data_IF_183298668591
#
_entry.id   IF_183298668591
#
_cell.length_a   1.000
_cell.length_b   1.000
_cell.length_c   1.000
_cell.angle_alpha   90.00
_cell.angle_beta   90.00
_cell.angle_gamma   90.00
#
_symmetry.space_group_name_H-M   'P 1'
#
loop_
_entity.id
_entity.type
_entity.pdbx_description
1 polymer ?
#
# COMPACT_ATOMS: atom_id res chain seq x y z
N UNK A 1 -34.10 55.64 -51.80
CA UNK A 1 -34.68 54.73 -52.82
C UNK A 1 -34.21 53.01 -52.48
N UNK A 2 -35.11 52.18 -51.63
CA UNK A 2 -35.98 51.53 -52.37
C UNK A 2 -34.98 50.20 -53.58
N UNK A 3 -34.97 49.23 -53.33
CA UNK A 3 -36.46 48.09 -52.56
C UNK A 3 -35.58 46.73 -52.81
N UNK A 4 -35.59 45.95 -52.09
CA UNK A 4 -36.50 44.48 -51.85
C UNK A 4 -36.04 43.40 -53.05
N UNK A 5 -36.47 42.40 -53.35
CA UNK A 5 -36.63 41.11 -52.18
C UNK A 5 -36.85 39.91 -52.92
N UNK A 6 -36.50 39.05 -52.49
CA UNK A 6 -36.98 37.63 -52.46
C UNK A 6 -36.72 36.60 -53.41
N UNK A 7 -36.74 35.48 -53.27
CA UNK A 7 -36.92 33.99 -52.69
C UNK A 7 -35.94 32.96 -52.67
N UNK A 8 -35.60 32.49 -51.46
CA UNK A 8 -36.04 31.09 -50.89
C UNK A 8 -36.33 29.45 -51.91
N UNK A 9 -35.10 28.89 -51.07
CA UNK A 9 -35.71 26.87 -51.28
C UNK A 9 -34.99 26.01 -52.09
N UNK A 10 -34.20 25.65 -51.79
CA UNK A 10 -33.92 23.83 -51.67
C UNK A 10 -33.21 23.45 -50.65
N UNK A 11 -33.30 21.93 -50.16
CA UNK A 11 -33.27 21.17 -49.16
C UNK A 11 -31.53 21.05 -48.60
N UNK A 12 -30.83 20.99 -47.59
CA UNK A 12 -29.87 20.27 -47.09
C UNK A 12 -29.93 19.77 -46.17
N UNK A 13 -30.05 18.29 -46.37
CA UNK A 13 -30.31 17.47 -45.52
C UNK A 13 -29.08 17.25 -44.59
N UNK A 14 -29.68 16.68 -43.16
CA UNK A 14 -29.14 16.32 -42.02
C UNK A 14 -28.08 15.50 -42.08
N UNK A 15 -26.47 15.57 -41.95
CA UNK A 15 -25.63 14.33 -41.58
C UNK A 15 -25.33 14.91 -40.46
N UNK A 16 -25.72 13.64 -39.49
CA UNK A 16 -25.35 13.31 -37.68
C UNK A 16 -23.88 13.31 -37.48
N UNK A 17 -23.65 14.14 -36.96
CA UNK A 17 -23.18 14.25 -36.00
C UNK A 17 -21.91 13.16 -35.41
N UNK A 18 -20.70 12.98 -35.65
CA UNK A 18 -20.02 12.00 -35.05
C UNK A 18 -19.86 11.77 -33.63
N UNK A 19 -20.02 11.42 -32.75
CA UNK A 19 -20.15 10.77 -31.76
C UNK A 19 -18.85 11.68 -31.29
N UNK A 20 -19.39 12.21 -29.67
CA UNK A 20 -17.73 12.51 -28.73
C UNK A 20 -17.02 11.71 -28.60
N UNK A 21 -16.16 12.15 -28.79
CA UNK A 21 -14.34 10.58 -28.20
C UNK A 21 -14.56 11.19 -26.48
N UNK A 22 -14.29 10.12 -25.66
CA UNK A 22 -14.29 10.50 -24.03
C UNK A 22 -13.32 11.29 -24.08
N UNK A 23 -13.58 11.97 -23.06
CA UNK A 23 -12.71 12.94 -22.67
C UNK A 23 -11.10 12.18 -21.62
N UNK A 24 -10.16 12.14 -21.99
CA UNK A 24 -8.83 11.16 -21.43
C UNK A 24 -8.52 11.02 -20.03
N UNK A 25 -9.55 12.05 -19.34
CA UNK A 25 -9.78 12.48 -17.56
C UNK A 25 -10.75 11.18 -16.97
N UNK A 26 -11.45 10.82 -18.39
CA UNK A 26 -12.43 9.51 -17.94
C UNK A 26 -11.89 7.94 -18.09
N UNK A 27 -10.75 8.00 -19.04
CA UNK A 27 -9.81 7.10 -18.71
C UNK A 27 -9.23 6.71 -17.96
N UNK A 28 -8.15 8.05 -16.89
CA UNK A 28 -7.68 8.23 -16.11
C UNK A 28 -8.30 7.49 -14.85
N UNK A 29 -9.86 7.88 -14.33
CA UNK A 29 -10.33 7.50 -13.21
C UNK A 29 -10.70 5.86 -13.80
N UNK A 30 -11.35 5.29 -14.51
CA UNK A 30 -11.07 4.25 -15.04
C UNK A 30 -10.32 3.46 -14.23
N UNK A 31 -8.91 3.63 -14.98
CA UNK A 31 -7.75 2.84 -15.19
C UNK A 31 -7.14 2.57 -13.68
N UNK A 32 -7.29 3.69 -12.57
CA UNK A 32 -7.72 3.69 -11.24
C UNK A 32 -8.32 2.84 -10.25
N UNK A 33 -9.55 3.40 -10.76
CA UNK A 33 -10.95 1.97 -10.32
C UNK A 33 -10.42 0.39 -11.01
N UNK A 34 -10.14 0.54 -12.06
CA UNK A 34 -10.02 -1.11 -12.29
C UNK A 34 -9.00 -1.83 -11.20
N UNK A 35 -7.78 -1.02 -11.03
CA UNK A 35 -6.56 -1.46 -10.64
C UNK A 35 -7.36 -1.95 -9.52
N UNK A 36 -7.89 -1.27 -8.85
CA UNK A 36 -8.90 -1.04 -7.21
C UNK A 36 -10.08 -3.06 -7.31
N UNK A 37 -10.47 -3.14 -8.27
CA UNK A 37 -11.63 -4.46 -8.40
C UNK A 37 -11.07 -5.86 -8.44
N UNK A 38 -9.94 -5.90 -9.10
CA UNK A 38 -9.59 -6.85 -9.35
C UNK A 38 -8.98 -7.81 -7.48
N UNK A 39 -9.06 -6.84 -6.93
CA UNK A 39 -9.00 -7.47 -5.76
C UNK A 39 -10.06 -7.70 -5.06
N UNK A 40 -11.20 -6.90 -5.46
CA UNK A 40 -12.54 -7.72 -4.76
C UNK A 40 -13.10 -8.43 -5.61
N UNK A 41 -13.11 -8.76 -7.03
CA UNK A 41 -13.53 -9.74 -7.93
C UNK A 41 -12.81 -11.06 -7.70
N UNK A 42 -11.98 -11.17 -6.54
CA UNK A 42 -11.15 -12.51 -6.43
C UNK A 42 -11.35 -12.89 -4.99
N UNK A 43 -12.47 -11.88 -4.19
CA UNK A 43 -12.73 -12.07 -2.68
C UNK A 43 -14.23 -12.37 -2.47
N UNK A 44 -14.65 -12.43 -3.49
CA UNK A 44 -16.46 -12.44 -3.10
C UNK A 44 -16.92 -13.85 -3.62
N UNK A 45 -16.12 -14.80 -3.60
CA UNK A 45 -16.48 -16.41 -3.31
C UNK A 45 -15.66 -17.15 -1.89
N UNK A 46 -15.95 -16.82 -0.65
CA UNK A 46 -15.60 -17.73 0.12
C UNK A 46 -16.82 -18.35 0.43
N UNK A 47 -17.16 -19.69 -0.34
CA UNK A 47 -18.26 -20.73 0.40
C UNK A 47 -18.00 -20.67 1.90
N UNK A 48 -19.07 -20.54 2.44
CA UNK A 48 -19.18 -21.26 3.86
C UNK A 48 -18.87 -22.91 3.84
N UNK A 49 -17.53 -23.06 3.95
CA UNK A 49 -17.43 -24.71 4.43
C UNK A 49 -17.73 -25.11 5.43
N UNK A 50 -17.85 -26.41 5.73
CA UNK A 50 -18.25 -26.82 7.28
C UNK A 50 -16.90 -26.93 8.39
N UNK A 51 -17.65 -26.88 9.51
CA UNK A 51 -16.24 -26.88 10.49
C UNK A 51 -15.10 -28.21 9.82
N UNK A 52 -14.19 -28.23 10.42
CA UNK A 52 -12.49 -28.79 10.12
C UNK A 52 -12.80 -30.34 11.16
N UNK A 53 -13.12 -31.26 10.56
CA UNK A 53 -12.56 -32.46 11.01
C UNK A 53 -11.44 -33.14 11.07
N UNK A 54 -10.62 -33.46 12.67
CA UNK A 54 -9.92 -33.93 12.56
C UNK A 54 -8.46 -33.73 12.37
N UNK A 55 -7.32 -33.06 12.99
CA UNK A 55 -6.13 -32.83 13.05
C UNK A 55 -5.05 -33.59 12.48
N UNK A 56 -4.61 -33.50 11.33
CA UNK A 56 -3.44 -33.16 10.18
C UNK A 56 -2.73 -31.62 10.50
N UNK A 57 -1.49 -31.25 11.00
CA UNK A 57 -0.82 -30.31 10.28
C UNK A 57 -0.84 -30.20 8.83
N UNK A 58 -1.39 -29.22 8.31
CA UNK A 58 -1.44 -29.04 6.75
C UNK A 58 -0.07 -28.56 6.39
N UNK A 59 0.26 -29.47 5.21
CA UNK A 59 1.67 -29.50 4.43
C UNK A 59 2.19 -27.95 4.76
N UNK A 60 3.37 -27.89 5.47
CA UNK A 60 3.83 -26.49 5.25
C UNK A 60 4.40 -26.01 4.03
N UNK A 61 4.17 -24.59 3.57
CA UNK A 61 4.84 -24.62 2.20
C UNK A 61 6.07 -24.34 2.51
N UNK A 62 7.20 -24.94 1.57
CA UNK A 62 8.73 -24.70 2.12
C UNK A 62 9.30 -23.74 1.61
N UNK A 63 10.18 -23.10 2.71
CA UNK A 63 11.26 -21.84 1.88
C UNK A 63 11.87 -22.28 1.15
N UNK A 64 11.98 -21.37 -0.12
CA UNK A 64 13.48 -21.71 -0.54
C UNK A 64 14.97 -21.10 -0.14
N UNK A 65 15.85 -21.94 -0.64
CA UNK A 65 17.17 -22.20 -0.09
C UNK A 65 17.92 -20.57 -0.14
N UNK A 66 18.00 -19.47 0.60
CA UNK A 66 18.51 -18.49 0.19
C UNK A 66 19.51 -18.88 -0.80
N UNK A 67 20.45 -17.44 -1.66
CA UNK A 67 21.33 -17.99 -2.65
C UNK A 67 22.66 -17.40 -1.27
N UNK A 68 24.02 -17.92 -1.38
CA UNK A 68 25.02 -16.98 -0.66
C UNK A 68 24.76 -15.30 -0.64
N UNK A 69 24.97 -14.92 -2.08
CA UNK A 69 24.93 -13.52 -1.37
C UNK A 69 23.43 -12.96 -0.82
N UNK A 70 22.68 -13.60 -0.73
CA UNK A 70 21.42 -13.44 0.14
C UNK A 70 21.81 -13.14 1.72
N UNK A 71 22.49 -14.39 1.53
CA UNK A 71 22.42 -14.41 3.02
C UNK A 71 23.85 -13.48 3.66
N UNK A 72 25.09 -13.52 2.92
CA UNK A 72 26.36 -12.12 2.98
C UNK A 72 25.76 -11.15 3.46
N UNK A 73 24.84 -10.74 2.68
CA UNK A 73 24.13 -9.81 2.73
C UNK A 73 23.03 -9.66 4.33
N UNK A 74 22.38 -10.51 4.13
CA UNK A 74 21.68 -10.86 5.70
C UNK A 74 22.67 -10.82 6.47
N UNK A 75 23.84 -11.26 6.68
CA UNK A 75 25.34 -11.16 7.84
C UNK A 75 25.72 -9.96 7.45
N UNK A 76 26.02 -9.11 6.85
CA UNK A 76 27.09 -7.63 6.77
C UNK A 76 25.86 -6.48 7.16
N UNK A 77 24.16 -7.01 7.09
CA UNK A 77 23.48 -6.27 7.46
C UNK A 77 22.30 -6.58 8.66
N UNK A 78 22.78 -7.26 9.88
CA UNK A 78 22.63 -8.08 10.75
C UNK A 78 22.11 -6.99 11.98
N UNK A 79 23.19 -5.61 11.96
CA UNK A 79 22.92 -4.65 12.65
C UNK A 79 21.91 -4.11 12.74
N UNK A 80 21.63 -3.75 11.34
CA UNK A 80 20.41 -2.81 10.34
C UNK A 80 19.33 -3.23 10.66
N UNK A 81 18.86 -5.21 10.40
CA UNK A 81 17.70 -5.45 10.41
C UNK A 81 17.49 -5.47 12.17
N UNK A 82 18.16 -5.67 12.78
CA UNK A 82 18.14 -5.85 14.26
C UNK A 82 17.93 -5.03 14.98
N UNK A 83 18.39 -3.56 14.73
CA UNK A 83 18.35 -2.42 15.22
C UNK A 83 17.35 -1.70 14.41
N UNK A 84 16.47 -1.97 14.14
CA UNK A 84 14.98 -0.89 13.43
C UNK A 84 14.81 -1.10 11.81
N UNK A 85 15.55 -1.17 10.88
CA UNK A 85 15.68 -1.92 9.27
C UNK A 85 14.93 -2.99 8.92
N UNK A 86 13.39 -2.89 8.67
CA UNK A 86 12.06 -3.62 8.53
C UNK A 86 11.66 -3.55 7.46
N UNK A 87 12.54 -4.71 6.35
CA UNK A 87 12.29 -5.23 4.93
C UNK A 87 11.01 -5.84 5.10
N UNK A 88 9.99 -5.14 4.10
CA UNK A 88 8.99 -6.00 4.01
C UNK A 88 8.43 -6.27 2.23
N UNK A 89 7.35 -6.74 1.57
CA UNK A 89 6.61 -6.82 0.51
C UNK A 89 5.05 -6.27 0.83
N UNK A 90 4.14 -5.93 0.07
CA UNK A 90 2.75 -5.73 0.32
C UNK A 90 1.98 -6.71 0.43
N UNK A 91 2.45 -7.83 0.37
CA UNK A 91 1.92 -8.80 0.41
C UNK A 91 2.64 -10.22 0.06
N UNK A 92 2.17 -11.63 0.47
CA UNK A 92 3.14 -13.10 0.68
C UNK A 92 2.37 -13.49 -0.32
N UNK A 93 1.78 -13.66 -1.03
CA UNK A 93 0.94 -14.80 -1.96
C UNK A 93 1.08 -14.73 -3.97
N UNK A 94 2.74 -14.25 -3.70
CA UNK A 94 2.56 -14.43 -5.30
C UNK A 94 3.53 -15.83 -6.09
N UNK A 95 2.48 -16.25 -6.77
CA UNK A 95 3.72 -17.77 -7.02
C UNK A 95 4.89 -17.44 -7.95
N UNK A 96 4.93 -16.38 -8.76
CA UNK A 96 6.70 -15.82 -9.40
C UNK A 96 7.31 -15.92 -8.66
N UNK A 97 7.14 -15.97 -7.39
CA UNK A 97 8.42 -16.27 -6.15
C UNK A 97 8.77 -17.43 -5.88
N UNK A 98 8.31 -18.35 -6.72
CA UNK A 98 9.44 -19.81 -6.57
C UNK A 98 10.71 -19.60 -6.74
N UNK A 99 11.01 -20.14 -6.11
CA UNK A 99 12.84 -20.15 -6.00
C UNK A 99 13.55 -19.10 -5.50
N UNK A 100 12.01 -17.83 -5.52
CA UNK A 100 12.95 -16.45 -4.72
C UNK A 100 12.82 -16.74 -3.33
N UNK A 101 11.32 -17.25 -2.60
CA UNK A 101 10.75 -17.17 -1.35
C UNK A 101 10.15 -18.59 -1.39
N UNK A 102 9.32 -19.18 -1.72
CA UNK A 102 8.71 -20.80 -1.85
C UNK A 102 10.01 -21.70 -2.50
N UNK A 103 10.57 -22.98 -1.89
CA UNK A 103 11.23 -24.33 -2.59
C UNK A 103 10.05 -24.90 -3.50
N UNK A 104 9.04 -24.82 -3.85
CA UNK A 104 7.92 -25.23 -4.92
C UNK A 104 7.06 -24.60 -5.29
N UNK A 105 6.92 -24.40 -6.82
CA UNK A 105 5.62 -23.90 -7.37
C UNK A 105 4.42 -23.35 -6.86
N UNK A 106 3.59 -22.99 -6.30
CA UNK A 106 2.48 -22.72 -5.32
C UNK A 106 1.20 -21.95 -6.17
N UNK A 107 0.36 -22.73 -5.99
CA UNK A 107 -0.91 -21.38 -5.97
C UNK A 107 -1.27 -20.37 -5.05
N UNK A 108 -1.55 -19.46 -5.57
CA UNK A 108 -1.58 -18.32 -4.85
C UNK A 108 -2.46 -18.40 -3.50
N UNK A 109 -3.48 -18.99 -4.13
CA UNK A 109 -4.46 -19.45 -3.09
C UNK A 109 -3.85 -20.42 -1.52
N UNK A 110 -3.23 -20.89 -2.20
CA UNK A 110 -2.21 -22.18 -1.18
C UNK A 110 -1.08 -20.73 -0.08
N UNK A 111 -0.38 -19.99 -1.57
CA UNK A 111 0.64 -18.83 -0.63
C UNK A 111 -0.26 -17.85 0.11
N UNK A 112 -1.30 -17.66 -0.02
CA UNK A 112 -2.36 -17.10 0.74
C UNK A 112 -2.54 -17.12 1.84
N UNK A 113 -2.82 -18.87 2.59
CA UNK A 113 -3.05 -19.45 3.44
C UNK A 113 -2.41 -19.54 4.49
N UNK A 114 -0.72 -20.10 3.75
CA UNK A 114 0.00 -20.90 4.41
C UNK A 114 1.54 -20.63 3.94
N UNK A 115 1.65 -19.73 3.06
CA UNK A 115 3.12 -19.17 2.99
C UNK A 115 3.93 -18.05 3.57
N UNK A 116 2.63 -17.54 4.74
CA UNK A 116 3.61 -16.80 5.80
C UNK A 116 4.56 -17.37 6.44
N UNK A 117 4.67 -18.82 6.67
CA UNK A 117 5.72 -19.62 7.78
C UNK A 117 6.58 -19.15 6.35
N UNK A 118 7.06 -19.79 5.06
CA UNK A 118 7.98 -19.72 4.39
C UNK A 118 8.54 -18.00 3.73
N UNK A 119 7.73 -17.31 3.74
CA UNK A 119 8.23 -15.89 3.64
C UNK A 119 8.80 -15.43 4.84
N UNK A 120 8.29 -15.33 5.54
CA UNK A 120 9.54 -14.94 7.20
C UNK A 120 10.96 -15.49 7.20
N UNK A 121 11.14 -16.70 6.53
CA UNK A 121 12.44 -17.40 6.57
C UNK A 121 13.42 -16.79 6.02
N UNK A 122 12.72 -15.87 5.27
CA UNK A 122 13.34 -15.05 4.06
C UNK A 122 14.94 -14.38 4.42
N UNK A 123 15.80 -14.29 4.66
CA UNK A 123 17.16 -13.59 5.92
C UNK A 123 17.11 -12.50 5.85
N UNK A 124 16.40 -11.37 4.43
CA UNK A 124 16.25 -9.98 4.68
C UNK A 124 14.76 -9.93 5.25
N UNK A 125 13.84 -10.46 5.37
CA UNK A 125 12.94 -10.18 5.22
C UNK A 125 12.06 -10.58 7.09
N UNK A 126 11.68 -9.17 7.30
CA UNK A 126 11.40 -8.88 8.75
C UNK A 126 10.10 -7.78 9.00
N UNK A 127 9.50 -8.12 7.87
CA UNK A 127 8.35 -7.29 7.85
C UNK A 127 7.25 -7.57 6.79
N UNK A 128 5.78 -7.19 7.11
CA UNK A 128 4.82 -7.71 5.63
C UNK A 128 3.93 -6.67 5.59
N UNK A 129 3.60 -5.65 4.63
CA UNK A 129 2.63 -5.23 4.03
C UNK A 129 0.98 -6.00 4.24
N UNK A 130 -0.08 -5.81 5.12
CA UNK A 130 -1.43 -6.20 5.07
C UNK A 130 -2.27 -5.19 4.20
N UNK A 131 -2.37 -6.07 3.36
CA UNK A 131 -3.84 -4.98 2.75
C UNK A 131 -5.32 -5.13 2.58
N UNK A 132 -5.17 -6.25 2.58
CA UNK A 132 -6.35 -7.17 2.97
C UNK A 132 -7.46 -6.55 3.68
N UNK A 133 -7.31 -5.65 4.24
CA UNK A 133 -7.86 -4.88 5.67
C UNK A 133 -8.12 -3.88 5.32
N UNK A 134 -8.02 -3.31 4.02
CA UNK A 134 -8.50 -2.47 3.43
C UNK A 134 -10.18 -2.83 2.96
N UNK A 135 -10.20 -4.46 2.21
CA UNK A 135 -11.42 -4.22 2.00
C UNK A 135 -12.25 -4.71 3.04
N UNK A 136 -11.85 -5.77 4.04
CA UNK A 136 -12.54 -5.87 4.91
C UNK A 136 -12.21 -5.85 6.42
N UNK A 137 -12.67 -5.40 7.21
CA UNK A 137 -11.77 -5.60 8.86
C UNK A 137 -11.27 -6.03 8.98
N UNK A 138 -10.17 -6.73 10.03
CA UNK A 138 -9.01 -7.64 10.18
C UNK A 138 -9.52 -8.07 11.52
N UNK A 139 -9.98 -9.36 12.44
CA UNK A 139 -10.48 -9.57 13.17
C UNK A 139 -8.96 -9.94 14.18
N UNK A 140 -9.17 -9.89 15.59
CA UNK A 140 -7.94 -9.90 16.18
C UNK A 140 -7.30 -11.50 15.89
N UNK A 141 -8.34 -12.13 16.08
CA UNK A 141 -8.18 -14.13 15.63
C UNK A 141 -7.29 -14.24 14.60
N UNK A 142 -7.49 -13.60 13.32
CA UNK A 142 -6.77 -13.33 11.98
C UNK A 142 -5.64 -12.87 12.36
N UNK A 143 -5.49 -12.31 12.51
CA UNK A 143 -4.28 -11.33 13.26
C UNK A 143 -3.30 -12.18 13.94
N UNK A 144 -3.73 -12.52 15.32
CA UNK A 144 -2.64 -13.97 15.52
C UNK A 144 -2.44 -14.77 15.56
N UNK A 145 -3.37 -15.31 14.68
CA UNK A 145 -3.19 -16.70 13.87
C UNK A 145 -2.06 -16.32 12.83
N UNK A 146 -1.70 -14.89 12.14
CA UNK A 146 -0.92 -14.43 11.40
C UNK A 146 0.55 -14.08 12.37
N UNK A 147 0.39 -13.67 13.48
CA UNK A 147 1.76 -13.18 14.53
C UNK A 147 2.34 -14.66 15.03
N UNK A 148 1.28 -15.72 14.94
CA UNK A 148 1.96 -17.07 16.05
C UNK A 148 2.72 -18.00 14.29
N UNK A 149 2.62 -17.59 13.50
CA UNK A 149 3.70 -17.82 12.22
C UNK A 149 4.79 -17.40 11.82
N UNK A 150 5.25 -15.82 12.60
CA UNK A 150 6.39 -15.71 12.17
C UNK A 150 7.12 -15.41 13.47
N UNK A 151 8.60 -15.12 13.00
CA UNK A 151 9.83 -14.80 14.39
C UNK A 151 9.13 -13.90 15.71
N UNK A 152 9.63 -13.66 16.39
CA UNK A 152 9.37 -12.83 17.49
C UNK A 152 10.08 -11.41 16.61
N UNK A 153 10.73 -10.98 16.19
CA UNK A 153 11.31 -9.84 15.77
C UNK A 153 10.53 -8.77 14.28
N UNK A 154 9.89 -10.08 13.64
CA UNK A 154 8.94 -9.64 12.92
C UNK A 154 8.16 -8.17 13.01
N UNK A 155 7.64 -7.73 12.43
CA UNK A 155 6.71 -6.72 12.45
C UNK A 155 5.86 -7.02 11.13
N UNK A 156 4.56 -6.33 11.91
CA UNK A 156 3.46 -6.22 10.35
C UNK A 156 3.02 -4.51 9.98
N UNK A 157 3.26 -4.34 9.30
CA UNK A 157 2.39 -2.68 8.75
C UNK A 157 1.16 -3.15 8.24
N UNK A 158 -0.12 -3.04 9.07
CA UNK A 158 -1.88 -3.68 9.18
C UNK A 158 -2.06 -2.45 8.39
N UNK A 159 -2.61 -2.52 7.25
CA UNK A 159 -3.23 -1.45 6.40
C UNK A 159 -4.87 -1.24 7.07
N UNK A 160 -5.58 -0.02 7.05
CA UNK A 160 -6.86 0.04 7.99
C UNK A 160 -7.31 -0.10 6.83
N UNK A 161 -9.09 -0.53 7.44
CA UNK A 161 -10.04 0.05 6.18
C UNK A 161 -10.57 0.71 4.98
N UNK A 162 -11.31 0.56 4.33
CA UNK A 162 -11.44 1.85 3.69
C UNK A 162 -12.66 2.35 3.97
N UNK A 163 -13.09 1.76 5.06
CA UNK A 163 -14.38 2.58 6.04
C UNK A 163 -14.12 3.46 6.93
N UNK A 164 -13.01 3.65 7.24
CA UNK A 164 -12.38 4.78 7.80
C UNK A 164 -11.88 5.67 6.99
N UNK A 165 -11.15 5.77 5.93
CA UNK A 165 -10.12 6.39 4.98
C UNK A 165 -10.76 6.80 3.65
N UNK A 166 -11.81 6.14 3.16
CA UNK A 166 -12.25 6.46 2.32
C UNK A 166 -13.48 7.23 2.49
N UNK A 167 -13.40 8.64 1.50
CA UNK A 167 -14.70 9.84 2.00
C UNK A 167 -16.23 9.37 1.43
N UNK A 168 -16.14 7.83 0.50
CA UNK A 168 -17.16 7.55 0.11
C UNK A 168 -17.26 6.11 -0.17
N UNK A 169 -18.78 5.58 0.32
CA UNK A 169 -18.71 4.02 -0.11
C UNK A 169 -18.78 3.88 -1.58
N UNK A 170 -17.83 2.98 -1.79
CA UNK A 170 -17.72 2.51 -3.54
C UNK A 170 -18.22 1.06 -3.81
N UNK A 171 -19.20 1.21 -5.01
CA UNK A 171 -19.31 -0.15 -5.65
C UNK A 171 -18.56 -0.66 -5.98
N UNK A 172 -19.26 -2.12 -7.06
CA UNK A 172 -18.13 -2.60 -7.56
C UNK A 172 -17.29 -1.91 -9.03
N UNK A 173 -16.33 -1.23 -9.38
CA UNK A 173 -15.94 -0.47 -9.94
C UNK A 173 -15.47 0.54 -9.33
N UNK A 174 -14.82 1.06 -8.18
CA UNK A 174 -14.82 2.10 -7.45
C UNK A 174 -15.46 3.23 -7.57
N UNK A 175 -16.93 3.17 -8.44
CA UNK A 175 -18.12 4.23 -8.64
C UNK A 175 -18.66 4.36 -7.01
N UNK A 176 -18.25 5.89 -6.68
CA UNK A 176 -18.89 6.28 -5.47
C UNK A 176 -20.68 5.79 -5.38
N UNK A 177 -21.12 5.55 -4.48
CA UNK A 177 -22.72 5.42 -4.19
C UNK A 177 -23.32 5.96 -2.84
N UNK A 178 -22.62 6.81 -2.39
CA UNK A 178 -22.79 7.54 -1.50
C UNK A 178 -21.76 8.17 -0.18
N UNK A 179 -21.49 9.13 0.24
CA UNK A 179 -20.71 9.61 1.35
C UNK A 179 -21.10 8.57 2.62
N UNK A 180 -19.64 8.18 2.98
CA UNK A 180 -19.21 7.49 3.93
C UNK A 180 -18.72 7.58 5.32
N UNK A 181 -20.08 7.73 6.56
CA UNK A 181 -20.19 7.98 7.57
C UNK A 181 -19.55 7.47 8.55
N UNK A 182 -18.68 6.40 8.00
CA UNK A 182 -17.17 6.25 9.13
C UNK A 182 -15.97 6.61 8.63
N UNK A 183 -16.15 8.07 7.65
CA UNK A 183 -14.99 8.23 7.42
C UNK A 183 -14.22 9.59 8.55
N UNK A 184 -13.17 9.13 8.91
CA UNK A 184 -12.25 9.80 9.76
C UNK A 184 -13.24 9.73 11.17
N UNK A 185 -13.63 8.42 11.41
CA UNK A 185 -15.12 8.15 12.57
C UNK A 185 -13.90 7.52 13.87
N UNK A 186 -13.56 8.08 14.73
CA UNK A 186 -12.40 7.49 15.45
C UNK A 186 -13.06 6.22 16.46
N UNK A 187 -14.44 6.38 17.00
CA UNK A 187 -14.99 5.37 17.50
C UNK A 187 -15.13 4.13 17.07
N UNK A 188 -15.74 3.70 15.52
CA UNK A 188 -15.39 2.88 14.43
C UNK A 188 -14.21 2.67 14.03
N UNK A 189 -13.16 3.73 14.28
CA UNK A 189 -11.53 3.15 13.63
C UNK A 189 -11.25 2.74 14.75
N UNK A 190 -11.76 2.83 16.13
CA UNK A 190 -11.29 2.01 17.54
C UNK A 190 -11.26 0.45 17.39
N UNK A 191 -12.81 0.72 17.39
CA UNK A 191 -13.61 -0.72 17.41
C UNK A 191 -12.51 -1.98 16.00
N UNK A 192 -12.91 -1.38 14.86
CA UNK A 192 -12.52 -2.15 13.72
C UNK A 192 -11.08 -2.31 13.14
N UNK A 193 -10.50 -1.66 13.61
CA UNK A 193 -9.30 -1.88 13.39
C UNK A 193 -8.30 -1.42 14.61
N UNK A 194 -8.37 -0.49 15.50
CA UNK A 194 -7.09 -0.09 17.03
C UNK A 194 -6.79 -1.24 17.46
N UNK A 195 -8.11 -1.86 18.13
CA UNK A 195 -8.40 -2.19 19.08
C UNK A 195 -8.18 -3.79 18.60
N UNK A 196 -8.32 -4.59 17.69
CA UNK A 196 -8.08 -6.09 16.73
C UNK A 196 -6.44 -5.95 16.64
N UNK A 197 -6.01 -4.68 16.37
CA UNK A 197 -4.79 -4.55 16.06
C UNK A 197 -3.51 -4.95 17.54
N UNK A 198 -4.24 -4.15 18.14
CA UNK A 198 -3.68 -4.16 19.75
C UNK A 198 -3.71 -5.37 20.41
N UNK A 199 -4.64 -6.03 20.16
CA UNK A 199 -5.12 -7.19 21.25
C UNK A 199 -4.45 -8.68 20.34
N UNK A 200 -4.16 -8.53 19.20
CA UNK A 200 -3.37 -9.37 18.20
C UNK A 200 -2.42 -9.56 18.12
N UNK A 201 -1.31 -8.42 18.24
CA UNK A 201 -0.17 -8.34 17.41
C UNK A 201 0.89 -8.45 18.73
N UNK A 202 0.79 -7.66 19.29
CA UNK A 202 1.47 -7.45 20.49
C UNK A 202 2.95 -6.84 19.85
N UNK A 203 4.03 -7.31 20.56
CA UNK A 203 5.71 -6.73 20.18
C UNK A 203 5.84 -6.98 18.75
N UNK A 204 5.04 -8.33 17.86
CA UNK A 204 5.01 -7.92 16.41
C UNK A 204 4.13 -6.43 15.62
N UNK A 205 3.39 -5.71 16.22
CA UNK A 205 2.94 -4.71 15.97
C UNK A 205 3.39 -3.96 15.73
N UNK A 206 4.39 -3.30 14.03
CA UNK A 206 5.20 -2.46 13.43
C UNK A 206 3.97 -1.26 13.15
N UNK A 207 3.29 -0.94 12.22
CA UNK A 207 2.88 0.09 11.67
C UNK A 207 0.87 -0.27 11.50
N UNK A 208 0.10 0.65 12.21
CA UNK A 208 -1.29 0.67 11.25
C UNK A 208 -1.29 1.71 11.02
N UNK A 209 -1.67 1.40 9.36
CA UNK A 209 -1.77 2.63 8.14
C UNK A 209 -2.99 2.96 7.79
N UNK A 210 -2.92 4.30 8.06
CA UNK A 210 -4.26 5.11 7.58
C UNK A 210 -4.01 5.60 6.15
N UNK A 211 -4.48 4.73 4.88
CA UNK A 211 -3.87 5.14 3.52
C UNK A 211 -5.31 5.41 3.05
N UNK A 212 -5.30 7.18 2.61
CA UNK A 212 -6.27 7.52 1.91
C UNK A 212 -6.11 7.50 0.26
N UNK A 213 -7.42 7.18 0.57
CA UNK A 213 -6.99 7.13 -1.40
C UNK A 213 -7.41 8.53 -2.47
N UNK A 214 -7.13 8.27 -3.60
CA UNK A 214 -7.44 9.95 -4.14
C UNK A 214 -8.59 10.10 -4.29
N UNK A 215 -8.65 11.66 -3.94
CA UNK A 215 -9.57 12.53 -3.56
C UNK A 215 -9.96 13.70 -4.66
N UNK A 216 -10.11 13.23 -5.77
CA UNK A 216 -10.32 13.69 -6.83
C UNK A 216 -12.25 14.06 -7.12
N UNK A 217 -12.21 14.68 -8.21
CA UNK A 217 -13.21 15.29 -8.59
C UNK A 217 -14.51 15.61 -7.32
N UNK A 218 -15.49 14.91 -7.55
CA UNK A 218 -16.55 15.00 -5.74
C UNK A 218 -15.86 14.79 -4.53
N UNK A 219 -14.83 14.48 -4.78
CA UNK A 219 -14.17 13.78 -3.30
C UNK A 219 -13.78 14.75 -2.90
N UNK A 220 -13.30 15.59 -3.61
CA UNK A 220 -12.14 16.86 -3.46
C UNK A 220 -12.28 17.73 -1.73
N UNK A 221 -11.34 17.44 -1.42
CA UNK A 221 -11.73 18.06 0.04
C UNK A 221 -10.46 19.49 0.37
N UNK A 222 -10.77 20.22 1.18
CA UNK A 222 -9.71 21.36 0.92
C UNK A 222 -8.49 21.07 1.98
N UNK A 223 -7.71 21.45 1.07
CA UNK A 223 -6.27 20.86 2.24
C UNK A 223 -6.56 21.17 3.44
N UNK A 224 -6.60 22.24 4.51
CA UNK A 224 -6.68 22.71 5.12
C UNK A 224 -7.88 22.25 6.31
N UNK A 225 -8.82 21.57 6.05
CA UNK A 225 -10.00 21.37 6.03
C UNK A 225 -9.60 19.59 6.38
N UNK A 226 -9.24 19.06 5.50
CA UNK A 226 -8.77 17.60 5.45
C UNK A 226 -7.48 17.65 6.63
N UNK A 227 -6.38 18.54 6.87
CA UNK A 227 -5.71 18.57 7.75
C UNK A 227 -6.38 18.67 9.53
N UNK A 228 -7.29 19.31 9.38
CA UNK A 228 -7.69 19.44 10.50
C UNK A 228 -8.85 18.48 10.91
N UNK A 229 -9.63 18.22 10.23
CA UNK A 229 -10.54 16.65 10.63
C UNK A 229 -9.81 15.26 10.84
N UNK A 230 -8.14 15.18 9.78
CA UNK A 230 -7.00 14.36 10.47
C UNK A 230 -7.10 14.78 11.59
N UNK A 231 -6.55 15.88 11.89
CA UNK A 231 -5.77 16.04 13.61
C UNK A 231 -6.96 15.27 14.54
N UNK A 232 -8.51 16.23 14.61
CA UNK A 232 -8.72 15.74 15.37
C UNK A 232 -9.48 14.09 15.35
N UNK A 233 -9.48 13.37 14.27
CA UNK A 233 -9.56 11.72 14.46
C UNK A 233 -8.03 10.99 15.05
N UNK A 234 -6.87 11.68 14.82
CA UNK A 234 -5.87 11.37 15.70
C UNK A 234 -6.00 11.24 16.98
N UNK A 235 -6.03 12.67 17.50
CA UNK A 235 -5.91 13.18 18.70
C UNK A 235 -6.78 12.30 19.80
N UNK A 236 -7.87 11.59 19.16
CA UNK A 236 -9.02 10.85 19.82
C UNK A 236 -8.45 9.43 19.38
N UNK A 237 -7.93 9.10 18.92
CA UNK A 237 -7.32 7.62 18.39
C UNK A 237 -6.86 6.97 19.83
N UNK A 238 -6.93 5.79 20.26
CA UNK A 238 -6.36 5.26 21.23
C UNK A 238 -4.54 4.71 21.38
N UNK A 239 -3.97 5.37 22.36
CA UNK A 239 -2.73 5.47 22.79
C UNK A 239 -1.95 3.79 22.36
N UNK A 240 -1.01 3.44 21.95
CA UNK A 240 -0.18 2.50 21.90
C UNK A 240 0.66 2.03 20.36
N UNK A 241 -0.61 2.35 19.58
CA UNK A 241 -0.03 1.40 18.28
C UNK A 241 0.68 2.86 17.66
N UNK A 242 1.83 2.27 16.85
CA UNK A 242 2.68 3.62 15.81
C UNK A 242 1.13 3.94 14.44
N UNK A 243 0.64 4.66 14.64
CA UNK A 243 -0.40 5.76 13.02
C UNK A 243 0.66 5.97 12.24
N UNK A 244 0.70 5.72 11.04
CA UNK A 244 0.98 5.98 9.67
C UNK A 244 -0.41 6.92 8.97
N UNK A 245 0.12 8.03 8.59
CA UNK A 245 -1.01 8.15 7.56
C UNK A 245 -0.18 8.73 5.63
N UNK A 246 -0.73 7.94 5.40
CA UNK A 246 -0.42 7.82 3.52
C UNK A 246 -1.50 8.06 2.84
N UNK A 247 -1.02 9.34 2.30
CA UNK A 247 -1.46 10.15 1.10
C UNK A 247 -1.57 9.69 -0.46
N UNK A 248 -2.86 9.30 -1.39
CA UNK A 248 -2.31 9.16 -2.75
C UNK A 248 -2.92 10.39 -3.64
N UNK A 249 -2.91 11.69 -3.23
CA UNK A 249 -3.36 12.73 -3.52
C UNK A 249 -2.36 13.83 -2.88
N UNK A 250 -1.59 14.52 -4.18
CA UNK A 250 0.07 15.55 -3.67
C UNK A 250 -0.75 16.57 -3.38
N UNK A 251 -1.96 17.01 -4.03
CA UNK A 251 -2.67 18.10 -3.46
C UNK A 251 -2.63 18.39 -1.38
N UNK A 252 -3.06 17.45 -1.26
CA UNK A 252 -2.91 17.06 0.19
C UNK A 252 -1.40 17.57 0.94
N UNK A 253 -0.54 17.06 0.50
CA UNK A 253 1.18 17.04 0.82
C UNK A 253 1.05 18.08 1.28
N UNK A 254 0.33 19.08 2.22
CA UNK A 254 1.09 20.48 2.71
C UNK A 254 1.52 20.59 4.50
N UNK A 255 1.71 21.50 4.49
CA UNK A 255 2.62 22.23 5.95
C UNK A 255 1.39 21.74 7.14
N UNK A 256 0.28 22.05 6.56
CA UNK A 256 -0.90 21.80 7.68
C UNK A 256 -1.46 20.40 7.62
N UNK A 257 -1.02 19.60 7.07
CA UNK A 257 -0.79 18.20 6.73
C UNK A 257 0.14 17.66 8.03
N UNK A 258 1.70 18.14 7.52
CA UNK A 258 2.83 18.18 8.67
C UNK A 258 2.31 18.43 10.10
N UNK A 259 1.97 19.38 10.31
CA UNK A 259 1.50 20.37 11.80
C UNK A 259 0.56 18.44 12.46
N UNK A 260 -0.77 18.41 11.32
CA UNK A 260 -1.81 17.41 11.82
C UNK A 260 -1.17 16.28 12.38
N UNK A 261 -0.16 15.81 11.65
CA UNK A 261 0.31 14.47 11.83
C UNK A 261 1.76 14.57 13.37
N UNK A 262 2.25 15.78 12.84
CA UNK A 262 2.74 15.94 14.60
C UNK A 262 1.82 16.37 15.68
N UNK A 263 1.48 16.91 15.55
CA UNK A 263 0.11 17.36 16.62
C UNK A 263 -0.89 16.02 17.11
N UNK A 264 -0.84 15.12 16.34
CA UNK A 264 -1.76 14.36 16.47
C UNK A 264 -1.02 12.76 16.62
N UNK A 265 0.11 12.76 16.99
CA UNK A 265 0.89 11.50 17.37
C UNK A 265 1.45 10.59 15.99
N UNK A 266 1.12 10.70 15.09
CA UNK A 266 1.32 10.00 14.08
C UNK A 266 2.28 10.66 12.90
N UNK A 267 2.84 9.35 12.42
CA UNK A 267 4.18 9.78 11.25
C UNK A 267 3.48 9.75 9.60
N UNK A 268 4.20 10.52 8.60
CA UNK A 268 4.38 9.99 7.76
C UNK A 268 3.92 8.71 6.60
N UNK A 269 3.42 8.26 6.39
CA UNK A 269 3.29 7.48 5.09
C UNK A 269 4.11 7.53 4.39
N UNK A 270 5.43 7.72 3.71
CA UNK A 270 6.14 8.06 2.40
C UNK A 270 5.78 6.70 1.10
N UNK A 271 5.82 7.72 0.21
CA UNK A 271 4.96 6.82 -1.24
C UNK A 271 5.78 6.76 -2.34
N UNK A 272 6.63 6.06 -2.23
CA UNK A 272 6.99 6.16 -4.00
C UNK A 272 6.03 5.58 -5.11
N UNK A 273 4.97 6.83 -6.03
CA UNK A 273 4.18 6.38 -7.06
C UNK A 273 4.23 7.98 -7.57
N UNK A 274 3.60 7.39 -9.12
CA UNK A 274 3.76 8.84 -9.98
C UNK A 274 2.87 9.69 -9.54
N UNK A 275 1.95 9.75 -8.63
CA UNK A 275 1.66 10.80 -8.81
C UNK A 275 1.33 11.53 -7.36
N UNK A 276 2.65 11.09 -6.99
CA UNK A 276 3.25 12.19 -5.47
C UNK A 276 4.36 12.78 -6.14
N UNK A 277 4.72 13.61 -4.86
CA UNK A 277 6.19 13.91 -5.05
C UNK A 277 7.26 12.98 -4.67
N UNK A 278 8.76 13.11 -5.34
CA UNK A 278 9.42 12.17 -5.09
C UNK A 278 9.51 12.38 -3.45
N UNK A 279 10.48 10.97 -2.93
CA UNK A 279 10.73 10.87 -1.75
C UNK A 279 11.50 11.67 -0.71
N UNK A 280 12.63 12.42 -1.60
CA UNK A 280 12.97 13.56 -1.01
C UNK A 280 12.65 14.99 -0.17
N UNK A 281 11.49 14.91 -1.19
CA UNK A 281 10.19 16.20 -1.28
C UNK A 281 9.39 15.89 -0.03
N UNK A 282 9.02 14.74 -0.04
CA UNK A 282 8.02 13.94 1.22
C UNK A 282 8.88 13.94 2.27
N UNK A 283 9.95 13.57 2.32
CA UNK A 283 10.67 13.56 3.64
C UNK A 283 11.14 15.01 3.85
N UNK A 284 11.46 16.29 3.28
CA UNK A 284 11.78 17.51 3.20
C UNK A 284 10.09 17.94 4.20
N UNK A 285 9.31 17.75 3.57
CA UNK A 285 8.00 18.62 3.93
C UNK A 285 7.70 18.00 5.84
N UNK A 286 7.95 16.93 6.03
CA UNK A 286 8.07 16.14 7.35
C UNK A 286 9.26 16.18 8.32
N UNK A 287 9.85 16.99 7.53
CA UNK A 287 11.26 16.79 8.58
C UNK A 287 11.50 17.75 10.00
N UNK A 288 9.92 18.04 10.56
CA UNK A 288 9.84 18.51 11.93
C UNK A 288 8.88 17.44 12.20
N UNK A 289 8.04 17.35 12.05
CA UNK A 289 6.38 16.50 12.32
C UNK A 289 6.56 14.97 12.74
N UNK A 290 8.03 14.56 12.56
CA UNK A 290 7.61 12.99 12.75
C UNK A 290 9.18 12.73 13.45
N UNK A 291 9.98 13.26 13.85
CA UNK A 291 11.49 13.04 14.71
C UNK A 291 11.84 12.12 15.68
N UNK A 292 10.27 11.37 16.23
CA UNK A 292 10.54 10.90 17.51
C UNK A 292 9.63 9.39 16.61
N UNK A 293 9.22 9.41 15.62
CA UNK A 293 8.61 8.12 15.00
C UNK A 293 9.40 7.28 14.56
N UNK A 294 8.79 6.12 13.25
CA UNK A 294 9.45 5.32 12.51
C UNK A 294 9.70 6.19 10.96
N UNK A 295 10.62 5.95 10.19
CA UNK A 295 10.27 6.24 8.95
C UNK A 295 9.36 5.19 8.02
N UNK A 296 7.92 5.52 7.98
CA UNK A 296 7.40 4.25 6.92
C UNK A 296 7.73 4.38 5.49
N UNK A 297 8.37 3.84 4.08
CA UNK A 297 8.12 4.26 3.20
C UNK A 297 7.66 2.57 2.38
N UNK A 298 6.65 3.10 1.19
CA UNK A 298 6.09 1.83 0.88
C UNK A 298 6.34 2.42 -0.79
N UNK A 299 6.82 1.45 -1.30
CA UNK A 299 6.80 1.21 -2.45
C UNK A 299 6.58 0.85 -3.86
N UNK A 300 5.42 1.18 -4.54
CA UNK A 300 4.47 1.03 -4.95
C UNK A 300 4.00 0.82 -6.65
N UNK A 301 4.63 1.44 -6.95
CA UNK A 301 4.69 1.69 -8.04
C UNK A 301 5.90 2.37 -9.04
N UNK A 302 6.62 1.96 -9.98
CA UNK A 302 7.82 2.93 -10.61
C UNK A 302 6.59 4.38 -11.76
N UNK A 303 7.29 4.84 -11.59
CA UNK A 303 6.66 6.39 -12.41
C UNK A 303 6.34 6.19 -14.38
N UNK A 304 7.01 5.07 -14.91
CA UNK A 304 7.39 4.91 -16.39
C UNK A 304 5.53 4.06 -16.36
N UNK A 305 4.81 3.39 -15.83
CA UNK A 305 3.74 2.67 -16.16
C UNK A 305 2.50 3.19 -15.30
N UNK A 306 1.59 3.18 -15.87
CA UNK A 306 0.19 2.92 -14.96
C UNK A 306 -0.14 1.43 -14.18
N UNK A 307 -0.50 1.45 -13.20
CA UNK A 307 -0.76 0.17 -12.39
C UNK A 307 -1.29 -1.28 -13.39
N UNK A 308 -2.11 -1.17 -13.76
CA UNK A 308 -2.53 -2.27 -14.82
C UNK A 308 -1.51 -2.60 -15.71
N UNK A 309 -0.63 -1.72 -16.44
CA UNK A 309 -0.02 -2.05 -17.60
C UNK A 309 1.23 -2.25 -16.56
N UNK A 310 2.18 -2.03 -15.49
CA UNK A 310 2.98 -2.42 -14.56
C UNK A 310 2.75 -3.97 -14.36
N UNK A 311 1.34 -4.72 -14.10
CA UNK A 311 1.33 -5.42 -13.82
C UNK A 311 1.33 -6.92 -14.83
N UNK A 312 0.70 -6.41 -15.82
CA UNK A 312 0.75 -7.03 -17.40
C UNK A 312 2.14 -7.13 -17.28
N UNK A 313 2.91 -6.27 -17.41
CA UNK A 313 4.37 -6.21 -18.17
C UNK A 313 4.98 -6.74 -17.32
N UNK A 314 5.16 -6.70 -16.25
CA UNK A 314 5.62 -7.38 -14.61
C UNK A 314 5.50 -8.50 -14.50
N UNK A 315 4.28 -9.49 -14.79
CA UNK A 315 4.06 -10.79 -14.66
C UNK A 315 4.96 -11.83 -14.93
N UNK A 316 5.47 -12.59 -14.56
CA UNK A 316 4.54 -13.09 -13.44
C UNK A 316 5.46 -12.51 -11.74
N UNK A 317 6.33 -11.68 -12.31
CA UNK A 317 6.80 -11.22 -10.42
C UNK A 317 8.11 -11.69 -10.30
N UNK A 318 8.69 -12.75 -11.21
CA UNK A 318 9.53 -13.67 -10.75
C UNK A 318 11.55 -13.12 -10.88
N UNK A 319 11.06 -11.76 -11.57
CA UNK A 319 12.45 -10.83 -12.22
C UNK A 319 12.50 -9.20 -12.14
N UNK A 320 13.24 -8.70 -12.18
CA UNK A 320 13.55 -7.34 -12.21
C UNK A 320 13.30 -7.36 -13.65
N UNK A 321 12.21 -6.25 -13.79
CA UNK A 321 12.33 -5.91 -15.59
C UNK A 321 12.60 -4.84 -15.54
N UNK A 322 12.41 -3.48 -14.64
CA UNK A 322 12.71 -2.31 -14.72
C UNK A 322 13.14 -1.46 -13.79
N UNK A 323 14.54 -2.06 -13.52
CA UNK A 323 15.60 -1.34 -12.37
C UNK A 323 15.38 0.15 -12.19
N UNK A 324 15.09 0.34 -11.23
CA UNK A 324 15.11 1.88 -10.91
C UNK A 324 15.85 2.31 -9.49
N UNK A 325 17.52 2.19 -9.86
CA UNK A 325 18.48 2.91 -9.12
C UNK A 325 18.32 3.90 -8.16
N UNK A 326 17.46 5.08 -8.81
CA UNK A 326 17.49 6.40 -8.31
C UNK A 326 16.52 6.10 -6.77
N UNK A 327 15.50 5.28 -7.56
CA UNK A 327 14.67 5.10 -6.20
C UNK A 327 15.20 4.17 -5.54
N UNK A 328 15.73 3.50 -5.39
CA UNK A 328 17.18 2.45 -4.49
C UNK A 328 18.41 3.15 -4.09
N UNK A 329 18.66 3.98 -4.44
CA UNK A 329 18.52 5.70 -4.64
C UNK A 329 18.07 6.42 -2.92
N UNK A 330 17.43 6.98 -3.02
CA UNK A 330 16.52 7.69 -2.58
C UNK A 330 16.20 6.88 -1.12
N UNK A 331 15.88 5.54 -1.35
CA UNK A 331 15.45 4.93 0.21
C UNK A 331 16.65 4.10 1.13
N UNK A 332 17.35 3.55 0.47
CA UNK A 332 18.81 4.06 0.92
C UNK A 332 19.41 4.84 1.86
N UNK A 333 19.64 5.97 1.15
CA UNK A 333 19.53 7.16 1.80
C UNK A 333 18.56 7.65 3.16
N UNK A 334 17.46 7.14 2.76
CA UNK A 334 16.33 7.63 4.02
C UNK A 334 16.49 6.27 5.27
N UNK A 335 16.66 5.43 4.81
CA UNK A 335 17.04 4.28 5.79
C UNK A 335 18.71 4.59 6.26
N UNK A 336 20.01 4.87 6.10
CA UNK A 336 20.90 5.34 6.53
C UNK A 336 20.88 6.72 7.23
N UNK A 337 19.95 7.63 7.07
CA UNK A 337 19.86 8.75 7.70
C UNK A 337 18.91 8.54 9.08
N UNK A 338 18.03 7.47 8.95
CA UNK A 338 16.87 6.88 9.99
C UNK A 338 17.86 6.34 11.16
N UNK A 339 18.74 5.21 10.65
CA UNK A 339 19.70 4.61 11.72
C UNK A 339 20.39 5.52 12.12
N UNK A 340 20.93 6.65 11.80
CA UNK A 340 22.03 7.59 12.12
C UNK A 340 21.14 8.16 13.35
N UNK A 341 19.88 8.38 13.10
CA UNK A 341 19.26 9.41 14.38
C UNK A 341 18.32 7.89 14.99
N UNK A 342 18.70 7.13 15.21
CA UNK A 342 18.25 5.70 16.13
C UNK A 342 16.87 5.43 15.85
N UNK A 343 16.53 5.63 14.84
CA UNK A 343 15.19 5.33 14.25
C UNK A 343 14.76 4.27 13.32
N UNK A 344 13.65 3.24 14.09
CA UNK A 344 13.43 2.66 12.81
C UNK A 344 12.46 2.50 11.38
N UNK A 345 12.88 1.94 10.88
CA UNK A 345 12.51 2.21 9.29
C UNK A 345 11.55 1.47 8.84
N UNK A 346 10.55 1.37 8.62
CA UNK A 346 9.75 0.15 7.44
C UNK A 346 9.89 0.31 5.90
N UNK A 347 10.67 -0.71 4.96
CA UNK A 347 10.03 -0.49 3.59
C UNK A 347 9.29 -1.59 3.26
N UNK A 348 8.02 -0.97 2.50
CA UNK A 348 7.18 -2.61 1.93
C UNK A 348 7.49 -2.37 0.85
N UNK A 349 7.47 -2.93 -0.18
CA UNK A 349 7.95 -3.02 -1.58
C UNK A 349 6.03 -3.85 -2.26
N UNK A 350 5.92 -2.76 -3.43
CA UNK A 350 5.29 -3.90 -4.01
C UNK A 350 5.66 -4.18 -5.34
N UNK A 351 5.57 -5.35 -5.90
CA UNK A 351 6.01 -6.22 -7.32
C UNK A 351 6.00 -4.71 -8.82
N UNK A 352 5.54 -3.99 -8.61
CA UNK A 352 4.82 -2.38 -9.89
C UNK A 352 5.98 -1.97 -9.75
N UNK A 353 7.24 -2.29 -8.26
CA UNK A 353 8.26 -1.14 -8.16
C UNK A 353 9.16 -1.52 -9.31
N UNK A 354 9.23 -3.05 -8.79
CA UNK A 354 10.68 -3.31 -10.70
C UNK A 354 10.63 -4.51 -11.34
N UNK A 355 9.81 -5.23 -10.77
CA UNK A 355 9.04 -6.40 -11.70
C UNK A 355 9.04 -7.53 -10.74
N UNK A 356 9.52 -7.28 -9.48
CA UNK A 356 9.99 -8.04 -8.49
C UNK A 356 10.08 -7.88 -6.84
N UNK A 357 9.38 -7.65 -6.02
CA UNK A 357 9.71 -6.97 -4.83
C UNK A 357 11.07 -7.72 -4.11
N UNK A 358 10.99 -9.25 -3.80
CA UNK A 358 11.81 -9.67 -3.32
C UNK A 358 13.30 -9.38 -3.51
N UNK A 359 13.28 -9.28 -5.38
CA UNK A 359 14.18 -9.00 -5.66
C UNK A 359 15.17 -7.65 -5.50
N UNK A 360 13.52 -6.44 -5.38
CA UNK A 360 14.01 -5.18 -5.31
C UNK A 360 14.40 -4.86 -3.90
N UNK A 361 14.41 -5.77 -3.38
CA UNK A 361 14.78 -5.64 -1.46
C UNK A 361 15.97 -6.14 -1.19
N UNK A 362 16.34 -7.30 -2.18
CA UNK A 362 18.08 -7.68 -2.27
C UNK A 362 19.09 -6.35 -2.96
N UNK A 363 18.18 -6.08 -4.14
CA UNK A 363 18.97 -5.06 -4.59
C UNK A 363 19.26 -3.49 -3.40
N UNK A 364 18.15 -3.58 -2.78
CA UNK A 364 18.07 -2.84 -1.91
C UNK A 364 19.26 -2.11 -0.72
N UNK A 365 19.51 -3.87 -0.17
CA UNK A 365 19.95 -4.47 0.55
C UNK A 365 21.26 -4.47 0.53
N UNK A 366 21.98 -4.62 -1.14
CA UNK A 366 23.15 -4.56 -1.89
C UNK A 366 23.62 -2.90 -1.62
N UNK A 367 22.73 -1.98 -2.01
CA UNK A 367 23.24 -0.65 -1.42
C UNK A 367 23.43 -0.42 -0.21
N UNK A 368 22.31 -0.74 0.57
CA UNK A 368 23.11 -0.46 1.55
C UNK A 368 24.04 -1.10 2.04
N UNK A 369 24.67 -2.34 1.79
CA UNK A 369 26.23 -2.66 2.32
C UNK A 369 26.90 -1.67 1.66
N UNK A 370 26.98 -1.50 0.55
CA UNK A 370 28.21 -0.31 0.17
C UNK A 370 28.30 0.55 0.87
#
# INVERSE_FOLDING_TARGET
MRQLSLLDGLDLVDAPNPPDAPDGRDLIEQAANAAQNDERGVLAKVDRDPPPTDHEKPPTIPAATPTAEVQDLATALADTLNNGLYLGTSSWSFPGWSGLIYGAPTGKANLSRQGLPAYAQHPLLRSVGIDSGFYAPLDATRLRHWAEQVPAQFRFVVKAPALITDRYRRAARGRPIGPNPGFLDPEQATEVAVQPYQEALGSKAGVLLWQFPPMAGSDRIAPRRFAEALYRFLIRLPKGPVYAVELRDAALLTPDLAAALHHGGAVPGLALHPRLPPLTQQLELFSGSADDGPIVIRWLLRRNHRYAEARTHYAPFDRLCEPDPESRAQVARAVLKARAQRRSTFVIVNNKAEGSAPLTLVELARRLHQ
#
